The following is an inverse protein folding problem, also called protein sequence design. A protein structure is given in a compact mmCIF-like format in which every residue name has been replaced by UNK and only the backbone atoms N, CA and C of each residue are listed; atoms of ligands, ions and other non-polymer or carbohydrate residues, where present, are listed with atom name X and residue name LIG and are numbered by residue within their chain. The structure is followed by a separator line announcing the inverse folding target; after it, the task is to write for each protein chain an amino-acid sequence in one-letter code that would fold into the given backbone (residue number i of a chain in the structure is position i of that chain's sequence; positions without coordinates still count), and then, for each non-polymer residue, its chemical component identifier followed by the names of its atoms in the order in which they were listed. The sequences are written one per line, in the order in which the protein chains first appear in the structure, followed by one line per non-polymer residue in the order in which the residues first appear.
data_IF_777190292764
#
_entry.id   IF_777190292764
#
_cell.length_a   1.000
_cell.length_b   1.000
_cell.length_c   1.000
_cell.angle_alpha   90.00
_cell.angle_beta   90.00
_cell.angle_gamma   90.00
#
_symmetry.space_group_name_H-M   'P 1'
#
loop_
_entity.id
_entity.type
_entity.pdbx_description
1 polymer ?
#
# COMPACT_ATOMS: atom_id res chain seq x y z
N UNK A 1 -21.48 -6.80 -7.89
CA UNK A 1 -21.39 -5.84 -9.23
C UNK A 1 -20.02 -6.00 -9.85
N UNK A 2 -19.69 -6.13 -11.32
CA UNK A 2 -18.86 -6.20 -11.95
C UNK A 2 -18.44 -4.75 -13.06
N UNK A 3 -17.78 -4.35 -12.75
CA UNK A 3 -16.91 -2.94 -13.04
C UNK A 3 -16.94 -3.79 -14.72
N UNK A 4 -17.43 -3.10 -16.05
CA UNK A 4 -17.48 -3.16 -17.10
C UNK A 4 -16.37 -2.15 -17.28
N UNK A 5 -15.49 -2.35 -18.05
CA UNK A 5 -14.75 -1.43 -18.67
C UNK A 5 -15.18 -0.61 -19.97
N UNK A 6 -14.71 0.72 -19.68
CA UNK A 6 -14.75 1.50 -20.83
C UNK A 6 -14.47 0.91 -22.47
N UNK A 7 -15.55 0.79 -23.55
CA UNK A 7 -15.00 0.38 -24.50
C UNK A 7 -15.33 -1.48 -24.86
N UNK A 8 -15.74 -1.74 -23.75
CA UNK A 8 -16.05 -3.16 -23.83
C UNK A 8 -17.86 -3.90 -24.11
N UNK A 9 -17.96 -4.78 -24.92
CA UNK A 9 -18.92 -5.24 -25.46
C UNK A 9 -19.69 -6.38 -24.61
N UNK A 10 -20.88 -5.98 -23.92
CA UNK A 10 -21.70 -6.71 -23.22
C UNK A 10 -22.57 -7.94 -24.18
N UNK A 11 -22.53 -9.41 -23.38
CA UNK A 11 -22.35 -10.44 -24.07
C UNK A 11 -23.83 -10.73 -23.80
N UNK A 12 -24.09 -10.41 -22.90
CA UNK A 12 -25.54 -11.17 -22.16
C UNK A 12 -26.80 -9.84 -21.96
N UNK A 13 -27.92 -10.77 -22.35
CA UNK A 13 -28.65 -9.73 -22.07
C UNK A 13 -29.52 -9.36 -20.58
N UNK A 14 -30.55 -8.58 -20.16
CA UNK A 14 -30.67 -7.91 -19.16
C UNK A 14 -31.88 -9.55 -18.51
N UNK A 15 -31.63 -9.41 -17.47
CA UNK A 15 -31.89 -10.58 -16.73
C UNK A 15 -31.70 -12.24 -17.29
N UNK A 16 -30.60 -12.25 -17.85
CA UNK A 16 -29.79 -13.91 -18.39
C UNK A 16 -29.72 -14.53 -17.51
N UNK A 17 -29.66 -16.06 -17.41
CA UNK A 17 -29.02 -16.72 -16.61
C UNK A 17 -27.53 -16.94 -17.52
N UNK A 18 -26.88 -17.17 -16.28
CA UNK A 18 -25.42 -16.99 -16.18
C UNK A 18 -24.95 -18.27 -15.46
N UNK A 19 -24.56 -19.02 -15.50
CA UNK A 19 -22.96 -20.43 -15.31
C UNK A 19 -21.99 -19.85 -14.90
N UNK A 20 -21.37 -20.23 -14.00
CA UNK A 20 -20.32 -20.12 -13.61
C UNK A 20 -18.99 -19.62 -14.75
N UNK A 21 -18.98 -19.71 -15.77
CA UNK A 21 -17.82 -19.88 -17.32
C UNK A 21 -18.54 -18.60 -18.06
N UNK A 22 -19.56 -18.18 -17.84
CA UNK A 22 -20.37 -17.27 -18.84
C UNK A 22 -19.69 -16.27 -18.49
N UNK A 23 -19.13 -15.55 -20.27
CA UNK A 23 -18.07 -14.43 -20.33
C UNK A 23 -19.71 -13.31 -20.14
N UNK A 24 -19.17 -12.21 -19.65
CA UNK A 24 -20.50 -11.18 -19.42
C UNK A 24 -20.24 -10.06 -20.34
N UNK A 25 -18.46 -9.64 -20.59
CA UNK A 25 -18.41 -8.60 -21.24
C UNK A 25 -17.26 -8.71 -21.29
N UNK A 26 -17.22 -8.52 -23.10
CA UNK A 26 -15.60 -8.61 -23.61
C UNK A 26 -15.26 -7.34 -24.45
N UNK A 27 -14.14 -7.09 -24.49
CA UNK A 27 -13.16 -6.26 -25.34
C UNK A 27 -13.70 -5.70 -26.93
N UNK A 28 -14.00 -4.78 -27.33
CA UNK A 28 -14.49 -4.65 -28.82
C UNK A 28 -13.00 -5.45 -29.64
N UNK A 29 -12.11 -5.03 -29.22
CA UNK A 29 -10.23 -5.50 -29.64
C UNK A 29 -9.84 -6.13 -28.88
N UNK A 30 -9.59 -7.59 -29.18
CA UNK A 30 -8.83 -8.77 -28.51
C UNK A 30 -7.40 -8.09 -28.74
N UNK A 31 -6.86 -7.26 -28.58
CA UNK A 31 -5.42 -7.00 -28.65
C UNK A 31 -4.71 -6.79 -27.82
N UNK A 32 -3.81 -7.69 -26.58
CA UNK A 32 -3.32 -7.68 -25.79
C UNK A 32 -1.92 -6.96 -26.68
N UNK A 33 -1.99 -5.53 -26.15
CA UNK A 33 -0.91 -4.82 -26.47
C UNK A 33 0.10 -4.44 -24.85
N UNK A 34 1.22 -5.30 -25.38
CA UNK A 34 1.97 -4.88 -24.13
C UNK A 34 2.06 -3.44 -23.96
N UNK A 35 1.53 -2.86 -23.01
CA UNK A 35 1.79 -1.35 -22.81
C UNK A 35 3.13 -1.13 -21.87
N UNK A 36 4.01 -1.51 -20.83
CA UNK A 36 4.78 -1.80 -20.42
C UNK A 36 5.91 -2.80 -20.41
N UNK A 37 6.81 -3.12 -20.25
CA UNK A 37 7.70 -4.46 -19.56
C UNK A 37 8.63 -4.08 -18.63
N UNK A 38 8.73 -3.97 -17.37
CA UNK A 38 10.02 -3.90 -16.58
C UNK A 38 10.64 -5.13 -15.86
N UNK A 39 11.80 -5.19 -15.55
CA UNK A 39 12.26 -5.90 -14.85
C UNK A 39 12.17 -6.55 -13.45
N UNK A 40 11.45 -7.71 -13.10
CA UNK A 40 10.95 -8.56 -11.57
C UNK A 40 11.92 -8.43 -10.18
N UNK A 41 13.41 -8.19 -11.02
CA UNK A 41 14.31 -8.39 -9.72
C UNK A 41 14.86 -7.25 -9.32
N UNK A 42 14.80 -6.09 -10.55
CA UNK A 42 15.66 -4.13 -10.29
C UNK A 42 14.41 -3.84 -10.56
N UNK A 43 15.31 -2.48 -9.85
CA UNK A 43 14.59 -0.98 -9.77
C UNK A 43 15.70 -0.56 -10.85
N UNK A 44 15.38 0.07 -12.02
CA UNK A 44 16.14 0.57 -13.10
C UNK A 44 16.28 1.76 -12.68
N UNK A 45 17.36 2.58 -12.87
CA UNK A 45 17.39 4.06 -12.46
C UNK A 45 17.81 3.97 -13.93
N UNK A 46 17.19 5.52 -14.53
CA UNK A 46 17.25 5.70 -15.88
C UNK A 46 17.79 7.15 -16.09
N UNK A 47 18.17 7.57 -17.25
CA UNK A 47 18.51 9.02 -17.86
C UNK A 47 17.04 9.48 -17.84
N UNK A 48 16.91 10.56 -17.26
CA UNK A 48 15.65 11.46 -17.52
C UNK A 48 15.99 12.08 -18.89
N UNK A 49 17.70 12.86 -19.59
CA UNK A 49 17.86 13.19 -20.63
C UNK A 49 18.95 12.65 -21.31
N UNK A 50 18.77 13.26 -23.08
CA UNK A 50 20.17 12.44 -23.12
C UNK A 50 21.35 13.29 -22.74
N UNK A 51 22.43 13.22 -22.57
CA UNK A 51 23.95 13.79 -22.14
C UNK A 51 25.14 12.75 -21.93
N UNK A 52 26.06 13.29 -21.14
CA UNK A 52 27.03 12.52 -20.45
C UNK A 52 27.54 12.07 -19.39
N UNK A 53 27.30 11.06 -19.03
CA UNK A 53 27.84 10.47 -17.71
C UNK A 53 29.36 10.52 -17.24
N UNK A 54 28.88 11.17 -15.95
CA UNK A 54 30.58 11.33 -15.13
C UNK A 54 30.11 10.74 -13.69
N UNK A 55 31.08 9.49 -13.31
CA UNK A 55 30.85 9.61 -11.87
C UNK A 55 32.03 10.12 -11.29
N UNK A 56 30.81 9.94 -9.52
CA UNK A 56 31.36 10.64 -8.40
C UNK A 56 31.08 10.26 -7.10
N UNK A 57 32.29 10.16 -6.55
CA UNK A 57 32.71 9.36 -5.45
C UNK A 57 32.52 7.90 -5.96
N UNK A 58 33.05 7.65 -7.13
CA UNK A 58 32.82 6.10 -7.30
C UNK A 58 34.18 5.65 -7.36
N UNK A 59 34.48 5.06 -6.57
CA UNK A 59 36.37 4.14 -6.68
C UNK A 59 36.28 2.83 -6.26
N UNK A 60 37.15 2.33 -7.42
CA UNK A 60 36.82 0.48 -6.96
C UNK A 60 37.75 0.21 -5.52
N UNK A 61 37.18 -0.06 -4.98
CA UNK A 61 38.03 -1.03 -3.27
C UNK A 61 37.36 -0.29 -2.27
N UNK A 62 37.09 1.54 -2.88
CA UNK A 62 36.14 2.03 -1.78
C UNK A 62 34.89 2.15 -2.00
N UNK A 63 34.51 2.38 -2.88
CA UNK A 63 33.43 2.82 -2.68
C UNK A 63 32.51 1.92 -3.20
N UNK A 64 32.67 1.29 -4.74
CA UNK A 64 32.15 0.46 -5.26
C UNK A 64 33.37 -0.94 -5.28
N UNK A 65 32.62 -2.47 -5.72
CA UNK A 65 33.54 -3.28 -5.93
C UNK A 65 33.06 -3.98 -7.36
N UNK A 66 34.26 -4.31 -8.23
CA UNK A 66 33.62 -5.60 -9.35
C UNK A 66 32.88 -6.37 -8.83
N UNK A 67 31.85 -6.98 -10.03
CA UNK A 67 31.17 -8.09 -9.44
C UNK A 67 30.98 -8.50 -11.16
N UNK A 68 31.47 -10.17 -11.18
CA UNK A 68 31.01 -10.34 -12.35
C UNK A 68 29.57 -11.53 -11.95
N UNK A 69 28.51 -10.82 -13.35
CA UNK A 69 27.55 -11.43 -12.89
C UNK A 69 27.94 -12.70 -13.65
N UNK A 70 27.36 -14.29 -12.73
CA UNK A 70 27.79 -15.39 -12.82
C UNK A 70 26.70 -16.05 -14.23
N UNK A 71 26.00 -15.38 -14.78
CA UNK A 71 25.23 -15.76 -15.47
C UNK A 71 25.54 -15.21 -17.14
N UNK A 72 26.28 -14.25 -16.74
CA UNK A 72 26.21 -13.10 -18.14
C UNK A 72 27.75 -13.12 -18.71
N UNK A 73 28.76 -13.36 -17.34
CA UNK A 73 29.84 -13.15 -17.40
C UNK A 73 30.58 -11.74 -17.88
N UNK A 74 29.70 -10.88 -17.76
CA UNK A 74 29.95 -9.54 -17.69
C UNK A 74 30.17 -8.80 -16.22
N UNK A 75 31.40 -7.99 -16.24
CA UNK A 75 31.86 -7.51 -14.84
C UNK A 75 31.21 -6.06 -14.85
N UNK A 76 29.96 -6.13 -13.54
CA UNK A 76 29.68 -4.73 -13.50
C UNK A 76 30.46 -3.82 -12.26
N UNK A 77 30.27 -2.86 -12.00
CA UNK A 77 30.39 -1.87 -10.83
C UNK A 77 29.21 -2.04 -9.69
N UNK A 78 29.71 -2.47 -8.87
CA UNK A 78 28.63 -2.98 -7.60
C UNK A 78 28.92 -1.85 -6.18
N UNK A 79 28.08 -0.80 -6.02
CA UNK A 79 28.00 -0.15 -4.79
C UNK A 79 28.02 -1.36 -3.08
N UNK A 80 29.12 -0.61 -2.87
CA UNK A 80 29.39 -1.81 -1.70
C UNK A 80 28.58 -1.44 -0.34
N UNK A 81 28.25 -2.32 0.48
CA UNK A 81 27.57 -1.88 1.72
C UNK A 81 27.48 -1.13 2.81
N UNK A 82 29.23 -1.26 2.82
CA UNK A 82 29.33 -0.21 3.23
C UNK A 82 30.71 0.89 3.07
N UNK A 83 30.12 2.28 3.15
CA UNK A 83 30.62 3.06 2.36
C UNK A 83 31.31 4.15 3.49
N UNK A 84 32.91 4.56 3.04
CA UNK A 84 33.22 5.36 4.40
C UNK A 84 32.41 6.69 4.67
N UNK A 85 32.71 7.14 5.60
CA UNK A 85 31.54 8.30 6.11
C UNK A 85 32.82 9.42 5.16
N UNK A 86 31.86 10.32 3.98
CA UNK A 86 32.75 11.57 3.76
C UNK A 86 32.04 11.42 2.07
N UNK A 87 32.00 10.01 1.37
CA UNK A 87 31.80 9.80 0.30
C UNK A 87 30.04 9.58 -0.38
N UNK A 88 29.83 9.93 -1.30
CA UNK A 88 28.36 10.12 -1.77
C UNK A 88 28.54 9.53 -3.01
N UNK A 89 28.56 8.08 -3.46
CA UNK A 89 28.68 7.62 -4.69
C UNK A 89 27.41 7.94 -5.78
N UNK A 90 27.74 9.08 -6.55
CA UNK A 90 26.61 9.50 -7.66
C UNK A 90 26.79 9.42 -9.02
N UNK A 91 25.79 8.98 -10.18
CA UNK A 91 26.13 9.74 -11.34
C UNK A 91 25.51 10.50 -11.57
N UNK A 92 26.56 11.61 -12.31
CA UNK A 92 25.95 13.29 -12.46
C UNK A 92 26.13 13.00 -14.47
N UNK A 93 24.67 13.49 -14.70
CA UNK A 93 24.53 13.49 -15.92
C UNK A 93 24.64 14.89 -16.74
N UNK A 94 25.29 15.27 -17.64
CA UNK A 94 25.15 16.97 -18.44
C UNK A 94 24.61 16.25 -19.39
N UNK A 95 23.68 17.45 -19.46
CA UNK A 95 22.78 17.47 -21.05
C UNK A 95 23.45 18.10 -22.14
N UNK A 96 23.10 17.98 -23.47
CA UNK A 96 23.80 18.96 -24.36
C UNK A 96 22.70 20.28 -24.07
N UNK A 97 21.55 20.21 -23.80
CA UNK A 97 20.83 21.95 -23.70
C UNK A 97 21.62 22.40 -22.39
N UNK A 98 22.88 21.54 -21.37
CA UNK A 98 23.10 22.78 -20.61
C UNK A 98 22.36 22.10 -18.90
N UNK A 99 21.14 21.51 -19.09
CA UNK A 99 20.50 20.04 -18.11
C UNK A 99 21.60 19.64 -17.59
N UNK A 100 21.26 19.25 -15.99
CA UNK A 100 22.34 18.65 -15.07
C UNK A 100 21.06 17.82 -14.03
N UNK A 101 21.74 17.03 -14.34
CA UNK A 101 20.93 15.85 -13.17
C UNK A 101 22.48 14.96 -12.25
N UNK A 102 21.55 14.60 -10.98
CA UNK A 102 22.53 13.89 -9.64
C UNK A 102 21.57 13.15 -9.41
N UNK A 103 22.05 11.33 -9.75
CA UNK A 103 21.81 10.30 -8.91
C UNK A 103 22.28 9.60 -8.37
N UNK A 104 21.67 9.67 -7.28
CA UNK A 104 22.58 8.94 -5.89
C UNK A 104 22.38 7.87 -5.81
N UNK A 105 23.33 6.70 -5.74
CA UNK A 105 23.57 5.70 -5.54
C UNK A 105 23.65 4.58 -4.44
N UNK A 106 22.54 4.09 -4.26
CA UNK A 106 22.73 3.26 -2.68
C UNK A 106 23.08 2.08 -2.90
N UNK A 107 23.90 1.28 -1.37
CA UNK A 107 24.11 0.28 -1.63
C UNK A 107 24.00 -1.20 -2.23
N UNK A 108 24.33 -2.13 -2.52
CA UNK A 108 24.47 -3.10 -3.33
C UNK A 108 23.86 -2.95 -5.00
N UNK A 109 23.52 -1.43 -5.18
CA UNK A 109 22.94 -0.77 -6.72
C UNK A 109 24.33 -1.23 -7.53
N UNK A 110 24.02 -2.16 -8.65
CA UNK A 110 25.02 -2.39 -9.94
C UNK A 110 25.29 -1.28 -10.55
N UNK A 111 25.88 -0.53 -11.20
CA UNK A 111 25.98 0.26 -12.27
C UNK A 111 26.36 -0.36 -13.80
N UNK A 112 25.04 -0.01 -14.80
CA UNK A 112 25.26 -0.23 -16.01
C UNK A 112 26.12 0.34 -16.79
N UNK A 113 26.50 1.26 -16.85
CA UNK A 113 27.42 1.97 -17.82
C UNK A 113 28.53 2.18 -17.68
N UNK A 114 29.34 2.76 -18.05
CA UNK A 114 30.97 3.21 -17.60
C UNK A 114 30.82 4.81 -17.49
N UNK A 115 31.87 5.55 -16.85
CA UNK A 115 32.34 6.62 -16.79
C UNK A 115 32.33 7.28 -18.12
N UNK A 116 32.12 8.73 -18.33
CA UNK A 116 32.62 9.07 -19.52
C UNK A 116 31.51 9.14 -20.63
N UNK A 117 30.67 7.97 -20.46
CA UNK A 117 29.53 7.17 -21.41
C UNK A 117 28.66 8.68 -21.68
N UNK A 118 28.16 8.38 -23.28
CA UNK A 118 26.74 9.23 -23.80
C UNK A 118 25.80 8.64 -23.52
N UNK A 119 24.60 8.75 -23.04
CA UNK A 119 23.91 7.90 -23.37
C UNK A 119 22.49 8.73 -23.98
N UNK A 120 21.45 7.85 -23.45
CA UNK A 120 20.18 8.67 -24.78
C UNK A 120 18.89 9.07 -23.12
N UNK A 121 18.18 9.72 -23.14
CA UNK A 121 16.93 9.65 -22.64
C UNK A 121 16.38 7.79 -22.11
N UNK A 122 15.90 7.87 -21.30
CA UNK A 122 15.50 6.54 -20.74
C UNK A 122 16.50 5.55 -20.80
N UNK A 123 17.22 5.99 -21.11
CA UNK A 123 18.56 5.01 -20.80
C UNK A 123 18.81 4.01 -19.30
N UNK A 124 19.11 2.73 -18.96
CA UNK A 124 19.60 2.56 -18.20
C UNK A 124 20.38 2.63 -17.73
N UNK A 125 21.32 3.58 -15.98
CA UNK A 125 22.03 3.59 -15.75
C UNK A 125 22.85 3.29 -14.85
N UNK A 126 21.71 2.04 -13.97
CA UNK A 126 22.35 1.86 -12.93
C UNK A 126 20.88 0.75 -12.48
N UNK A 127 21.00 -0.43 -11.64
CA UNK A 127 19.86 -1.35 -11.38
C UNK A 127 20.12 -1.38 -9.80
N UNK A 128 18.83 -1.19 -9.42
CA UNK A 128 19.01 -1.60 -7.58
C UNK A 128 18.40 -3.06 -7.55
N UNK A 129 19.18 -3.89 -6.93
CA UNK A 129 18.82 -5.18 -6.67
C UNK A 129 17.38 -5.00 -5.82
N UNK A 130 15.98 -5.37 -6.20
CA UNK A 130 15.08 -5.19 -5.10
C UNK A 130 15.42 -6.85 -4.37
N UNK A 131 15.71 -6.08 -3.08
CA UNK A 131 15.69 -7.35 -1.97
C UNK A 131 15.04 -8.17 -2.66
N UNK A 132 15.28 -9.70 -2.29
CA UNK A 132 14.14 -10.48 -2.68
C UNK A 132 13.38 -10.93 -1.71
N UNK A 133 12.07 -9.84 -2.65
CA UNK A 133 10.45 -9.97 -1.69
C UNK A 133 10.92 -10.74 -0.47
N UNK A 134 11.32 -11.07 0.75
CA UNK A 134 11.24 -11.96 1.88
C UNK A 134 9.15 -12.11 1.77
N UNK A 135 9.35 -13.31 0.93
CA UNK A 135 8.03 -13.41 0.49
C UNK A 135 6.91 -13.00 1.83
N UNK A 136 6.11 -12.17 1.52
CA UNK A 136 6.05 -11.39 2.37
C UNK A 136 4.79 -12.27 3.70
N UNK A 137 5.92 -12.57 4.71
CA UNK A 137 5.63 -13.90 5.13
C UNK A 137 3.83 -14.52 5.10
N UNK A 138 3.78 -14.76 3.77
CA UNK A 138 2.73 -15.22 3.16
C UNK A 138 2.12 -16.87 4.24
N UNK A 139 3.38 -17.58 5.05
CA UNK A 139 3.18 -18.49 6.07
C UNK A 139 2.54 -18.54 7.11
N UNK A 140 1.96 -17.10 7.78
CA UNK A 140 0.81 -17.36 8.44
C UNK A 140 -0.12 -18.17 8.81
N UNK A 141 -0.47 -18.98 7.74
CA UNK A 141 -1.31 -20.18 8.19
C UNK A 141 -2.71 -19.56 8.68
N UNK A 142 -2.55 -20.64 9.42
CA UNK A 142 -4.21 -20.87 10.70
C UNK A 142 -3.83 -19.54 11.67
N UNK A 143 -2.44 -19.63 12.35
CA UNK A 143 -2.72 -18.29 13.05
C UNK A 143 -2.45 -17.16 12.44
N UNK A 144 -2.98 -16.32 11.03
CA UNK A 144 -3.13 -15.65 10.53
C UNK A 144 -4.37 -14.88 10.62
N UNK A 145 -5.40 -16.31 10.20
CA UNK A 145 -6.81 -16.01 10.43
C UNK A 145 -7.40 -15.94 11.69
N UNK A 146 -6.53 -16.30 12.49
CA UNK A 146 -7.05 -16.38 14.46
C UNK A 146 -6.64 -15.26 14.76
N UNK A 147 -5.34 -14.43 13.70
CA UNK A 147 -5.35 -12.79 14.58
C UNK A 147 -6.50 -12.03 13.95
N UNK A 148 -6.74 -12.28 12.50
CA UNK A 148 -7.79 -11.47 11.95
C UNK A 148 -9.49 -11.81 12.95
N UNK A 149 -9.89 -13.22 13.43
CA UNK A 149 -10.96 -13.12 13.73
C UNK A 149 -10.58 -13.56 15.45
N UNK A 150 -9.57 -12.90 15.85
CA UNK A 150 -9.82 -12.31 17.33
C UNK A 150 -9.94 -10.85 17.04
N UNK A 151 -9.42 -9.93 16.16
CA UNK A 151 -9.09 -8.43 16.44
C UNK A 151 -8.29 -7.92 16.45
N UNK A 152 -6.60 -8.47 16.36
CA UNK A 152 -5.87 -8.49 17.57
C UNK A 152 -5.63 -7.15 16.68
N UNK A 153 -5.08 -6.13 17.73
CA UNK A 153 -4.12 -4.97 16.95
C UNK A 153 -2.63 -5.96 16.59
N UNK A 154 -1.95 -5.04 15.87
CA UNK A 154 -1.05 -5.20 15.32
C UNK A 154 0.47 -4.88 16.34
N UNK A 155 1.44 -5.44 16.68
CA UNK A 155 2.28 -4.40 17.65
C UNK A 155 2.83 -3.12 17.21
N UNK A 156 2.77 -1.57 17.69
CA UNK A 156 2.52 -0.89 17.18
C UNK A 156 3.97 -0.31 16.16
N UNK A 157 4.78 -0.70 16.47
CA UNK A 157 6.43 -1.03 15.17
C UNK A 157 5.98 -1.65 13.92
N UNK A 158 4.99 -2.54 14.06
CA UNK A 158 4.79 -3.27 12.87
C UNK A 158 3.63 -2.89 12.40
N UNK A 159 2.71 -1.94 12.48
CA UNK A 159 1.80 -1.31 11.85
C UNK A 159 1.70 -0.79 10.64
N UNK A 160 1.02 -0.88 9.74
CA UNK A 160 1.38 0.51 8.34
C UNK A 160 0.51 1.40 8.83
N UNK A 161 1.25 2.57 8.42
CA UNK A 161 0.19 3.77 8.71
C UNK A 161 -0.17 4.09 7.43
N UNK A 162 -1.34 4.69 7.78
CA UNK A 162 -2.81 4.21 6.48
C UNK A 162 -3.36 5.85 6.32
N UNK A 163 -3.44 6.54 5.30
CA UNK A 163 -3.97 7.65 5.13
C UNK A 163 -5.48 7.91 5.74
N UNK A 164 -5.65 8.99 6.43
CA UNK A 164 -7.14 9.20 6.90
C UNK A 164 -7.72 10.12 5.98
N UNK A 165 -7.28 10.48 4.89
CA UNK A 165 -8.05 11.80 4.30
C UNK A 165 -7.69 11.60 2.48
N UNK A 166 -8.35 11.33 1.95
CA UNK A 166 -8.03 11.68 0.35
C UNK A 166 -7.28 12.94 0.32
N UNK A 167 -6.04 12.47 -0.45
CA UNK A 167 -5.23 14.15 -0.56
C UNK A 167 -3.86 13.89 -1.14
N UNK A 168 -3.11 14.66 -1.15
CA UNK A 168 -1.46 15.02 -1.88
C UNK A 168 -1.17 14.86 -1.21
N UNK A 169 0.16 14.07 -0.89
CA UNK A 169 1.64 13.65 0.25
C UNK A 169 2.33 14.60 -0.01
N UNK A 170 2.97 15.53 1.23
CA UNK A 170 3.88 16.34 1.43
C UNK A 170 5.14 16.17 2.62
N UNK A 171 6.30 16.74 2.37
CA UNK A 171 7.02 16.37 3.68
C UNK A 171 7.28 17.36 4.44
N UNK A 172 7.09 17.39 5.67
CA UNK A 172 7.01 18.68 6.02
C UNK A 172 8.92 17.98 7.19
N UNK A 173 9.52 19.28 8.09
CA UNK A 173 10.30 19.15 9.02
C UNK A 173 10.27 17.50 9.87
N UNK A 174 11.05 16.63 9.59
CA UNK A 174 11.33 15.87 10.25
C UNK A 174 11.74 16.54 11.64
N UNK A 175 10.96 15.67 12.85
CA UNK A 175 11.51 15.25 14.25
C UNK A 175 12.08 14.88 14.95
N UNK A 176 12.99 14.60 15.67
CA UNK A 176 13.95 13.66 16.25
C UNK A 176 14.71 12.42 14.98
N UNK A 177 13.78 11.39 15.72
CA UNK A 177 13.98 10.18 14.91
C UNK A 177 12.58 9.86 13.98
N UNK A 178 11.56 10.86 13.87
CA UNK A 178 11.05 10.67 13.11
C UNK A 178 10.43 11.52 11.81
N UNK A 179 10.10 10.72 10.48
CA UNK A 179 9.94 11.78 9.40
C UNK A 179 8.64 12.07 9.37
N UNK A 180 8.02 13.26 8.96
CA UNK A 180 6.55 13.67 9.20
C UNK A 180 6.22 14.08 7.76
N UNK A 181 5.23 13.49 7.54
CA UNK A 181 4.35 12.89 6.20
C UNK A 181 3.47 13.96 6.49
N UNK A 182 2.60 14.81 5.78
CA UNK A 182 1.77 15.92 5.51
C UNK A 182 0.31 15.42 4.22
N UNK A 183 -0.38 14.93 4.83
CA UNK A 183 -1.94 14.40 3.73
C UNK A 183 -2.84 16.01 3.56
N UNK A 184 -2.54 16.49 2.17
CA UNK A 184 -3.12 17.81 1.99
C UNK A 184 -4.68 17.09 1.23
N UNK A 185 -5.81 17.54 1.74
CA UNK A 185 -6.76 17.12 1.16
C UNK A 185 -7.32 18.35 0.69
N UNK A 186 -8.52 18.03 -0.78
CA UNK A 186 -8.68 18.97 -1.80
C UNK A 186 -9.20 20.20 -0.95
N UNK A 187 -9.99 19.70 0.10
CA UNK A 187 -10.83 20.88 1.11
C UNK A 187 -9.75 21.89 1.88
N UNK A 188 -8.70 21.87 1.71
CA UNK A 188 -7.79 22.47 2.17
C UNK A 188 -7.58 21.89 3.76
N UNK A 189 -8.13 20.92 4.28
CA UNK A 189 -7.44 20.31 5.34
C UNK A 189 -6.58 19.32 5.28
N UNK A 190 -5.71 19.60 6.41
CA UNK A 190 -3.70 18.86 6.32
C UNK A 190 -3.72 17.95 7.67
N UNK A 191 -3.21 16.85 7.35
CA UNK A 191 -3.28 15.72 8.07
C UNK A 191 -1.96 15.21 8.37
N UNK A 192 -1.41 15.34 9.56
CA UNK A 192 0.14 15.17 10.13
C UNK A 192 0.30 13.32 10.45
N UNK A 193 0.96 13.28 9.81
CA UNK A 193 1.88 11.80 10.43
C UNK A 193 3.29 11.68 10.71
N UNK A 194 3.74 11.32 11.54
CA UNK A 194 4.80 11.08 12.16
C UNK A 194 5.46 9.37 12.35
N UNK A 195 5.63 8.97 11.03
CA UNK A 195 6.61 8.11 10.71
C UNK A 195 8.08 7.64 11.54
N UNK A 196 8.64 6.64 12.40
CA UNK A 196 9.62 6.37 12.72
C UNK A 196 10.38 6.00 11.49
N UNK A 197 12.20 6.40 11.41
CA UNK A 197 13.27 6.09 10.54
C UNK A 197 13.26 4.86 10.37
N UNK A 198 12.89 3.91 10.97
CA UNK A 198 12.99 2.64 10.86
C UNK A 198 11.90 1.85 9.77
N UNK A 199 11.05 2.53 9.62
CA UNK A 199 9.60 2.03 8.36
C UNK A 199 10.29 3.01 7.13
N UNK A 200 9.65 1.94 6.27
CA UNK A 200 10.02 2.15 5.15
C UNK A 200 8.39 3.46 4.36
N UNK A 201 8.93 4.39 4.09
CA UNK A 201 7.69 5.08 3.17
C UNK A 201 7.77 4.32 1.54
N UNK A 202 6.07 4.56 1.76
CA UNK A 202 5.82 3.89 0.24
C UNK A 202 5.70 4.55 -1.09
N UNK A 203 4.79 6.45 -0.07
CA UNK A 203 4.58 7.26 -0.91
C UNK A 203 5.70 8.33 -1.28
N UNK A 204 5.63 9.30 -2.34
CA UNK A 204 6.36 10.20 -2.48
C UNK A 204 5.60 11.70 -2.68
N UNK A 205 6.52 12.69 -2.88
CA UNK A 205 6.16 13.56 -2.72
C UNK A 205 4.78 14.21 -3.68
N UNK A 206 4.20 15.04 -4.13
CA UNK A 206 3.05 15.20 -4.62
C UNK A 206 2.16 14.10 -5.44
N UNK A 207 2.47 13.05 -4.67
CA UNK A 207 1.76 12.07 -4.52
C UNK A 207 0.02 12.18 -4.47
N UNK A 208 -0.79 10.99 -5.16
CA UNK A 208 -1.90 11.67 -5.00
C UNK A 208 -2.13 10.12 -4.20
N UNK A 209 -2.86 9.78 -2.46
CA UNK A 209 -3.48 8.66 -2.03
C UNK A 209 -4.69 8.97 -1.58
N UNK A 210 -5.54 7.57 -1.30
CA UNK A 210 -6.80 7.52 -1.10
C UNK A 210 -6.47 7.12 0.29
N UNK A 211 -8.05 7.46 1.28
CA UNK A 211 -8.60 7.35 2.54
C UNK A 211 -8.11 6.29 2.84
N UNK A 212 -7.52 5.52 3.61
CA UNK A 212 -7.10 3.67 3.86
C UNK A 212 -6.40 3.07 3.15
N UNK A 213 -5.24 4.06 2.20
CA UNK A 213 -4.50 3.49 1.41
C UNK A 213 -2.76 3.76 2.75
N UNK A 214 -2.30 2.62 2.12
CA UNK A 214 -0.87 2.23 3.33
C UNK A 214 0.28 3.32 2.71
N UNK A 215 0.80 4.38 3.34
CA UNK A 215 1.87 5.06 3.07
C UNK A 215 3.05 4.62 3.61
N UNK A 216 3.04 3.78 4.57
CA UNK A 216 4.18 2.92 4.99
C UNK A 216 4.16 1.32 5.20
N UNK A 217 5.38 0.48 4.84
CA UNK A 217 5.22 -0.90 5.04
C UNK A 217 4.82 -1.17 6.46
N UNK A 218 4.24 -2.37 6.89
CA UNK A 218 4.03 -3.08 7.73
C UNK A 218 2.46 -3.82 7.57
N UNK A 219 2.36 -4.23 8.79
CA UNK A 219 0.37 -4.93 8.63
C UNK A 219 -0.20 -3.93 8.83
N UNK A 220 -1.51 -3.65 7.98
CA UNK A 220 -2.72 -3.09 7.97
C UNK A 220 -3.31 -3.47 9.14
N UNK A 221 -3.76 -2.90 9.93
CA UNK A 221 -5.10 -3.02 11.09
C UNK A 221 -5.92 -2.92 10.95
N UNK A 222 -6.59 -3.71 10.89
CA UNK A 222 -8.58 -4.20 11.05
C UNK A 222 -9.14 -2.63 11.68
N UNK A 223 -8.48 -2.49 12.86
CA UNK A 223 -8.84 -1.36 13.78
C UNK A 223 -9.24 0.19 12.70
N UNK A 224 -8.08 0.38 12.41
CA UNK A 224 -7.88 1.25 11.49
C UNK A 224 -8.25 1.41 9.98
N UNK A 225 -8.43 0.45 9.79
CA UNK A 225 -9.58 0.41 8.45
C UNK A 225 -11.28 0.57 8.93
N UNK A 226 -11.73 0.29 9.71
CA UNK A 226 -12.52 0.18 10.42
C UNK A 226 -12.84 1.36 10.87
N UNK A 227 -11.68 2.41 11.52
CA UNK A 227 -12.47 4.09 11.36
C UNK A 227 -12.37 4.60 10.47
N UNK A 228 -11.32 4.36 9.02
CA UNK A 228 -10.89 5.40 8.21
C UNK A 228 -11.98 5.29 7.01
N UNK A 229 -12.09 4.15 6.56
CA UNK A 229 -12.59 3.06 5.65
C UNK A 229 -14.36 2.75 5.70
N UNK A 230 -14.83 2.49 6.98
CA UNK A 230 -15.53 1.88 7.47
C UNK A 230 -15.90 0.57 7.43
N UNK A 231 -17.09 0.09 7.64
CA UNK A 231 -17.24 -1.44 7.97
C UNK A 231 -17.09 -1.87 6.31
N UNK A 232 -17.71 -1.44 5.19
CA UNK A 232 -17.51 -1.88 4.26
C UNK A 232 -16.39 -2.84 3.36
N UNK A 233 -15.53 -1.54 3.58
CA UNK A 233 -13.80 -1.83 3.32
C UNK A 233 -13.33 -2.87 4.63
N UNK A 234 -13.76 -3.00 5.97
CA UNK A 234 -13.15 -3.59 6.20
C UNK A 234 -13.82 -5.10 5.85
N UNK A 235 -15.37 -5.56 6.20
CA UNK A 235 -15.29 -6.47 5.28
C UNK A 235 -14.63 -7.16 3.96
N UNK A 236 -14.63 -6.52 3.11
CA UNK A 236 -13.41 -6.68 1.88
C UNK A 236 -11.94 -7.23 2.60
N UNK A 237 -11.52 -6.39 3.18
CA UNK A 237 -10.31 -6.43 3.79
C UNK A 237 -10.16 -7.89 4.24
N UNK A 238 -11.02 -7.96 5.03
CA UNK A 238 -11.05 -9.41 6.22
C UNK A 238 -11.11 -11.00 5.32
N UNK A 239 -12.31 -10.29 4.54
CA UNK A 239 -12.85 -11.80 3.61
C UNK A 239 -11.26 -11.78 2.78
N UNK A 240 -11.02 -10.62 2.19
CA UNK A 240 -9.27 -11.36 0.73
C UNK A 240 -8.52 -11.73 1.80
N UNK A 241 -8.38 -11.11 3.21
CA UNK A 241 -6.83 -11.89 3.67
C UNK A 241 -7.21 -13.04 4.45
N UNK A 242 -8.22 -13.71 4.55
CA UNK A 242 -8.73 -14.77 4.90
C UNK A 242 -8.27 -16.04 3.62
N UNK A 243 -9.35 -15.64 2.84
CA UNK A 243 -9.16 -16.07 1.44
C UNK A 243 -8.12 -16.34 0.93
N UNK A 244 -7.07 -15.55 0.50
CA UNK A 244 -5.69 -15.84 0.31
C UNK A 244 -4.86 -16.64 1.01
N UNK A 245 -5.41 -16.84 2.40
CA UNK A 245 -4.46 -18.11 3.67
C UNK A 245 -5.44 -19.61 2.95
N UNK A 246 -6.64 -19.33 2.68
CA UNK A 246 -7.26 -20.82 2.38
C UNK A 246 -6.94 -21.53 1.00
N UNK A 247 -6.97 -20.14 -0.10
CA UNK A 247 -6.63 -20.10 -1.49
C UNK A 247 -5.16 -21.03 -1.72
N UNK A 248 -4.11 -20.49 -0.85
CA UNK A 248 -3.04 -20.70 -0.73
C UNK A 248 -2.86 -22.13 -0.44
N UNK A 249 -3.47 -22.59 0.20
CA UNK A 249 -3.56 -23.94 1.12
C UNK A 249 -4.50 -25.48 0.20
N UNK A 250 -5.05 -24.15 -1.21
CA UNK A 250 -5.96 -25.36 -1.80
C UNK A 250 -6.48 -25.55 -1.06
N UNK A 251 -7.89 -24.54 -0.26
CA UNK A 251 -8.81 -24.75 0.13
C UNK A 251 -10.15 -23.73 -0.65
N UNK A 252 -11.27 -24.43 -1.00
CA UNK A 252 -11.56 -22.87 -1.36
C UNK A 252 -13.45 -23.31 -0.28
N UNK A 253 -13.27 -21.75 -0.27
CA UNK A 253 -14.48 -21.44 0.89
C UNK A 253 -14.92 -20.36 0.43
N UNK A 254 -16.57 -20.62 0.64
CA UNK A 254 -17.49 -19.40 -0.04
C UNK A 254 -16.92 -18.40 1.16
N UNK A 255 -17.30 -16.72 0.24
CA UNK A 255 -17.33 -15.38 0.92
C UNK A 255 -18.00 -15.55 2.10
N UNK A 256 -19.82 -16.38 1.74
CA UNK A 256 -20.63 -16.08 2.49
C UNK A 256 -20.40 -16.06 4.23
N UNK A 257 -19.57 -17.33 4.06
CA UNK A 257 -18.92 -18.22 5.79
C UNK A 257 -18.39 -16.98 6.23
N UNK A 258 -17.12 -16.26 5.72
CA UNK A 258 -16.60 -15.32 6.45
C UNK A 258 -17.08 -14.32 6.70
N UNK A 259 -18.09 -13.57 5.73
CA UNK A 259 -19.03 -12.47 5.97
C UNK A 259 -19.96 -12.68 7.42
N UNK A 260 -20.61 -13.67 7.42
CA UNK A 260 -21.33 -14.50 8.31
C UNK A 260 -20.37 -14.20 9.36
N UNK A 261 -18.68 -14.66 10.26
CA UNK A 261 -18.11 -14.46 11.14
C UNK A 261 -17.81 -12.78 11.40
N UNK A 262 -17.96 -12.23 10.17
CA UNK A 262 -17.11 -10.38 10.26
C UNK A 262 -18.82 -9.72 10.78
N UNK A 263 -19.83 -10.13 10.67
CA UNK A 263 -20.67 -10.01 11.07
C UNK A 263 -21.23 -9.67 12.20
N UNK A 264 -20.59 -11.08 13.40
CA UNK A 264 -21.02 -11.03 14.25
C UNK A 264 -19.97 -10.56 15.28
N UNK A 265 -18.66 -10.31 14.63
CA UNK A 265 -17.09 -9.05 15.26
C UNK A 265 -18.07 -8.15 15.26
N UNK A 266 -18.81 -7.41 13.96
CA UNK A 266 -19.34 -5.92 14.14
C UNK A 266 -20.88 -5.64 15.27
N UNK A 267 -20.62 -6.68 15.97
CA UNK A 267 -22.26 -6.50 16.50
C UNK A 267 -22.53 -5.69 17.24
N UNK A 268 -21.64 -5.19 17.53
CA UNK A 268 -21.66 -4.49 19.25
C UNK A 268 -20.87 -2.56 18.30
N UNK A 269 -21.48 -1.62 19.16
CA UNK A 269 -21.36 -0.39 18.86
C UNK A 269 -21.24 -0.07 20.59
N UNK A 270 -19.88 0.95 20.41
CA UNK A 270 -19.74 1.72 21.58
C UNK A 270 -20.74 3.06 21.54
N UNK A 271 -20.99 3.56 22.75
CA UNK A 271 -21.99 5.01 22.66
C UNK A 271 -21.10 5.65 22.69
N UNK A 272 -21.14 7.09 22.23
CA UNK A 272 -20.37 8.38 22.19
C UNK A 272 -21.17 9.43 22.58
N UNK A 273 -22.82 9.79 22.49
CA UNK A 273 -23.51 10.21 23.12
C UNK A 273 -24.74 9.60 23.29
N UNK A 274 -25.59 9.68 24.24
CA UNK A 274 -26.32 9.66 24.71
C UNK A 274 -27.90 9.72 24.60
N UNK A 275 -27.55 11.04 24.22
CA UNK A 275 -28.99 12.26 23.70
C UNK A 275 -30.16 11.51 24.86
N UNK A 276 -31.14 11.45 24.09
CA UNK A 276 -32.77 11.10 25.36
C UNK A 276 -32.63 9.71 25.22
N UNK A 277 -31.52 8.77 25.16
CA UNK A 277 -32.24 7.56 25.03
C UNK A 277 -31.10 7.15 26.23
N UNK A 278 -31.97 6.15 26.80
CA UNK A 278 -31.23 5.35 27.94
C UNK A 278 -30.21 4.34 28.03
N UNK A 279 -29.13 4.97 27.53
CA UNK A 279 -27.97 4.62 26.96
C UNK A 279 -26.49 5.34 27.90
N UNK A 280 -25.79 5.02 28.52
CA UNK A 280 -24.53 5.35 29.04
C UNK A 280 -23.84 5.97 27.79
N UNK A 281 -22.88 7.09 28.08
CA UNK A 281 -21.68 6.68 27.34
C UNK A 281 -20.41 6.15 27.68
N UNK A 282 -20.10 5.45 26.29
CA UNK A 282 -19.00 4.75 26.35
C UNK A 282 -18.88 2.88 26.63
N UNK A 283 -20.60 2.76 26.91
CA UNK A 283 -20.97 1.40 27.13
C UNK A 283 -21.21 0.94 25.66
N UNK A 284 -20.92 -0.42 25.62
CA UNK A 284 -20.98 -1.29 24.38
C UNK A 284 -22.45 -1.51 24.30
N UNK A 285 -23.38 -2.10 23.49
CA UNK A 285 -24.31 -2.03 23.38
C UNK A 285 -24.76 -2.94 21.89
N UNK A 286 -25.65 -3.99 21.69
CA UNK A 286 -25.92 -4.25 20.34
C UNK A 286 -26.36 -3.55 19.67
N UNK A 287 -25.90 -3.22 18.17
CA UNK A 287 -26.45 -2.81 17.12
C UNK A 287 -27.61 -2.71 16.62
N UNK A 288 -28.21 -4.11 17.23
CA UNK A 288 -29.69 -4.09 16.92
C UNK A 288 -30.38 -3.45 17.98
N UNK A 289 -29.89 -3.52 19.34
CA UNK A 289 -30.60 -3.02 20.41
C UNK A 289 -30.73 -1.16 20.69
N UNK A 290 -29.18 -0.51 19.94
CA UNK A 290 -29.08 0.96 19.28
C UNK A 290 -29.97 1.07 18.52
N UNK A 291 -30.47 0.18 17.62
CA UNK A 291 -31.11 0.92 16.17
C UNK A 291 -32.54 0.80 16.90
N UNK A 292 -33.27 -0.10 17.18
CA UNK A 292 -34.24 0.11 17.95
C UNK A 292 -34.63 1.08 18.92
N UNK A 293 -33.74 1.46 20.01
CA UNK A 293 -34.17 2.23 21.03
C UNK A 293 -33.86 3.58 20.24
N UNK A 294 -32.97 4.18 19.52
CA UNK A 294 -33.06 5.08 18.45
C UNK A 294 -34.17 5.38 17.60
N UNK A 295 -34.61 4.52 17.37
CA UNK A 295 -36.07 4.82 16.56
C UNK A 295 -37.12 5.05 17.52
N UNK A 296 -36.99 4.77 18.47
CA UNK A 296 -37.78 4.91 19.34
C UNK A 296 -37.78 6.45 19.89
N UNK A 297 -36.83 6.81 20.01
CA UNK A 297 -36.30 8.27 20.71
C UNK A 297 -36.53 9.07 19.25
N UNK A 298 -36.32 8.79 18.42
CA UNK A 298 -36.68 9.46 16.89
C UNK A 298 -38.07 9.80 16.74
N UNK A 299 -39.17 8.73 17.13
CA UNK A 299 -40.84 8.77 17.01
C UNK A 299 -40.91 9.46 18.11
N UNK A 300 -40.22 9.68 19.06
CA UNK A 300 -40.84 10.78 20.13
C UNK A 300 -40.54 12.54 19.60
N UNK A 301 -39.80 12.33 18.61
CA UNK A 301 -38.89 13.55 18.40
C UNK A 301 -38.12 13.98 19.58
N UNK A 302 -37.35 13.18 19.73
CA UNK A 302 -36.18 13.57 21.25
C UNK A 302 -34.86 13.40 20.30
N UNK A 303 -33.60 13.39 20.82
CA UNK A 303 -32.29 13.57 20.39
C UNK A 303 -31.89 11.93 20.84
N UNK A 304 -31.60 11.35 19.35
CA UNK A 304 -31.11 9.83 18.92
C UNK A 304 -29.71 9.95 19.79
N UNK A 305 -29.41 8.67 20.27
CA UNK A 305 -27.65 8.47 20.64
C UNK A 305 -27.01 8.06 19.32
N UNK A 306 -25.93 8.98 19.16
CA UNK A 306 -24.80 8.43 18.76
C UNK A 306 -23.64 7.16 19.28
N UNK A 307 -23.16 6.71 18.14
CA UNK A 307 -22.68 5.41 18.51
C UNK A 307 -21.33 5.17 17.33
N UNK A 308 -20.17 4.75 17.50
CA UNK A 308 -19.40 4.25 16.88
C UNK A 308 -19.38 2.66 16.63
N UNK A 309 -19.11 1.87 15.38
CA UNK A 309 -18.16 0.40 15.66
C UNK A 309 -17.55 0.21 15.74
N UNK A 310 -17.81 -0.97 16.76
CA UNK A 310 -16.45 -1.61 17.45
C UNK A 310 -16.19 -2.67 16.80
N UNK A 311 -14.75 -3.13 16.50
CA UNK A 311 -14.42 -4.67 16.36
C UNK A 311 -13.76 -5.31 17.14
N UNK A 312 -15.09 -6.17 17.23
CA UNK A 312 -14.49 -7.20 18.92
C UNK A 312 -14.56 -8.71 18.52
N UNK A 313 -13.23 -9.16 18.96
CA UNK A 313 -12.89 -10.95 18.46
C UNK A 313 -14.01 -11.43 18.53
N UNK A 314 -13.29 -12.70 18.10
CA UNK A 314 -14.75 -14.13 18.29
C UNK A 314 -15.16 -14.77 19.88
N UNK A 315 -13.61 -14.55 20.57
CA UNK A 315 -13.65 -14.87 22.30
C UNK A 315 -14.07 -13.91 23.23
#
# INVERSE_FOLDING_TARGET
RHYIARGSEILIDDNSEVSANSVISKPTTNTFKTIATWDPYNTPIIADFKGKVSFVDIIAGVTVAEKEDENTGITSLVVNDYIPSGYKPSLFLEGVDGEEARYFLEPKTSIAISDGSSVEQAEVLAKIPKATVKSKDITGGLPRVSELFEARKPKPKDVAILSEVDGIVSFGKPIRNKEHIIVTSKDGRSMDYFVDKGKQILVHADEFVHAGEAMTDGVISSHDILRISGEKELYKYIVSEVQQVYRRQGVSIADKHIEIIVSQMLRQVRILDSGDSKFIEGDLVSKKLFKEENARVIALKGEPAIAEPVLLGIT
#
